data_IF_504503236234
#
_entry.id   IF_504503236234
#
_cell.length_a   1.000
_cell.length_b   1.000
_cell.length_c   1.000
_cell.angle_alpha   90.00
_cell.angle_beta   90.00
_cell.angle_gamma   90.00
#
_symmetry.space_group_name_H-M   'P 1'
#
loop_
_entity.id
_entity.type
_entity.pdbx_description
1 polymer ?
#
# COMPACT_ATOMS: atom_id res chain seq x y z
N UNK A 1 32.53 -1.94 -17.39
CA UNK A 1 30.87 -1.63 -17.73
C UNK A 1 30.54 -1.62 -16.51
N UNK A 2 30.35 -1.03 -15.71
CA UNK A 2 29.89 -0.47 -14.16
C UNK A 2 28.38 -0.73 -13.96
N UNK A 3 27.81 -1.78 -13.49
CA UNK A 3 26.59 -2.13 -13.15
C UNK A 3 26.22 -1.52 -12.39
N UNK A 4 25.00 -0.21 -12.27
CA UNK A 4 24.21 0.53 -11.48
C UNK A 4 23.96 -0.14 -10.27
N UNK A 5 24.24 0.19 -8.96
CA UNK A 5 23.85 -0.55 -7.80
C UNK A 5 22.20 -0.74 -7.54
N UNK A 6 21.68 -2.04 -7.73
CA UNK A 6 20.41 -2.28 -7.67
C UNK A 6 19.74 -1.77 -6.69
N UNK A 7 20.28 -0.86 -5.57
CA UNK A 7 19.68 -0.60 -4.48
C UNK A 7 19.05 0.94 -5.10
N UNK A 8 19.93 1.44 -5.66
CA UNK A 8 19.33 2.86 -6.53
C UNK A 8 17.98 2.59 -6.77
N UNK A 9 17.95 1.77 -7.93
CA UNK A 9 16.12 1.49 -8.10
C UNK A 9 15.39 1.40 -7.28
N UNK A 10 15.37 0.22 -5.95
CA UNK A 10 14.69 -0.12 -5.39
C UNK A 10 13.92 0.73 -4.38
N UNK A 11 15.46 2.31 -4.53
CA UNK A 11 14.81 3.23 -3.22
C UNK A 11 14.00 4.23 -3.98
N UNK A 12 14.13 3.89 -5.18
CA UNK A 12 12.74 5.27 -5.90
C UNK A 12 11.18 5.29 -5.07
N UNK A 13 10.60 5.96 -4.47
CA UNK A 13 9.49 6.02 -3.97
C UNK A 13 8.09 5.36 -5.10
N UNK A 14 8.19 5.45 -6.57
CA UNK A 14 7.18 4.95 -7.23
C UNK A 14 7.70 3.72 -7.34
N UNK A 15 8.74 2.84 -7.38
CA UNK A 15 9.24 1.54 -7.09
C UNK A 15 8.82 0.93 -5.45
N UNK A 16 9.03 1.68 -4.68
CA UNK A 16 8.18 1.53 -3.57
C UNK A 16 6.66 1.52 -3.79
N UNK A 17 6.27 2.21 -3.97
CA UNK A 17 4.82 2.57 -4.03
C UNK A 17 4.14 2.79 -5.23
N UNK A 18 3.81 1.65 -6.23
CA UNK A 18 3.49 1.93 -7.62
C UNK A 18 2.49 2.53 -7.61
N UNK A 19 1.39 3.19 -6.45
CA UNK A 19 0.35 4.30 -6.44
C UNK A 19 0.70 5.27 -6.94
N UNK A 20 2.05 5.69 -6.64
CA UNK A 20 2.53 7.08 -6.32
C UNK A 20 2.76 7.50 -8.37
N UNK A 21 2.59 6.11 -9.22
CA UNK A 21 3.02 6.38 -10.65
C UNK A 21 1.79 6.23 -11.08
N UNK A 22 0.44 6.09 -10.69
CA UNK A 22 -0.81 6.64 -11.02
C UNK A 22 -1.09 7.75 -11.58
N UNK A 23 -1.40 8.36 -12.66
CA UNK A 23 -2.02 9.78 -12.91
C UNK A 23 -3.24 10.38 -12.31
N UNK A 24 -3.98 9.37 -12.30
CA UNK A 24 -5.23 9.50 -10.98
C UNK A 24 -4.72 9.91 -9.60
N UNK A 25 -3.49 9.18 -9.35
CA UNK A 25 -3.15 9.38 -7.30
C UNK A 25 -3.24 11.01 -7.11
N UNK A 26 -2.80 11.79 -8.20
CA UNK A 26 -2.98 13.52 -7.67
C UNK A 26 -4.51 13.97 -7.64
N UNK A 27 -5.08 13.08 -7.99
CA UNK A 27 -6.86 13.39 -7.84
C UNK A 27 -7.15 13.15 -6.06
N UNK A 28 -6.34 12.72 -5.40
CA UNK A 28 -6.30 12.26 -4.09
C UNK A 28 -6.07 13.45 -3.07
N UNK A 29 -5.15 14.64 -3.79
CA UNK A 29 -4.58 15.15 -3.37
C UNK A 29 -5.54 16.64 -3.52
N UNK A 30 -6.40 16.36 -4.36
CA UNK A 30 -6.90 17.95 -4.04
C UNK A 30 -8.32 17.28 -3.09
N UNK A 31 -8.51 16.45 -2.31
CA UNK A 31 -9.48 16.22 -1.74
C UNK A 31 -9.15 17.24 -0.16
N UNK A 32 -10.25 18.04 -0.11
CA UNK A 32 -10.00 18.83 1.69
C UNK A 32 -9.28 17.61 2.86
N UNK A 33 -8.44 18.82 3.44
CA UNK A 33 -7.50 18.13 4.18
C UNK A 33 -8.31 17.20 5.34
N UNK A 34 -9.26 17.24 5.88
CA UNK A 34 -10.20 16.55 6.54
C UNK A 34 -10.57 15.17 5.87
N UNK A 35 -10.90 15.34 4.56
CA UNK A 35 -11.19 14.26 3.63
C UNK A 35 -10.04 13.36 3.41
N UNK A 36 -9.12 14.09 3.43
CA UNK A 36 -8.08 13.27 2.88
C UNK A 36 -7.71 12.23 4.71
N UNK A 37 -7.27 13.36 5.98
CA UNK A 37 -7.34 12.59 6.86
C UNK A 37 -8.19 11.37 7.20
N UNK A 38 -9.36 11.87 7.42
CA UNK A 38 -10.52 10.56 7.52
C UNK A 38 -10.61 9.32 6.09
N UNK A 39 -10.17 9.57 5.14
CA UNK A 39 -10.02 8.14 4.15
C UNK A 39 -8.64 7.83 4.56
N UNK A 40 -7.58 8.32 5.17
CA UNK A 40 -6.26 7.96 5.53
C UNK A 40 -6.06 7.12 6.20
N UNK A 41 -7.14 7.41 7.86
CA UNK A 41 -7.43 6.72 8.82
C UNK A 41 -7.86 5.40 8.61
N UNK A 42 -8.93 5.39 7.95
CA UNK A 42 -9.33 4.12 7.35
C UNK A 42 -9.28 3.36 5.99
N UNK A 43 -8.07 3.71 5.55
CA UNK A 43 -7.43 2.77 4.87
C UNK A 43 -5.98 2.68 5.75
N UNK A 44 -6.16 2.97 6.98
CA UNK A 44 -4.78 2.02 8.09
C UNK A 44 -5.44 1.14 8.69
N UNK A 45 -6.86 1.23 9.13
CA UNK A 45 -7.52 0.65 9.85
C UNK A 45 -7.75 -1.00 8.72
N UNK A 46 -8.69 -0.22 7.76
CA UNK A 46 -8.27 -1.43 6.64
C UNK A 46 -6.83 -2.06 6.29
N UNK A 47 -5.91 -1.98 6.84
CA UNK A 47 -4.62 -2.17 6.11
C UNK A 47 -4.29 -2.96 7.26
N UNK A 48 -4.68 -2.77 8.63
CA UNK A 48 -4.54 -3.38 9.76
C UNK A 48 -5.19 -5.27 10.11
N UNK A 49 -6.72 -4.84 9.80
CA UNK A 49 -7.33 -5.56 9.80
C UNK A 49 -7.18 -6.91 8.67
N UNK A 50 -6.56 -6.37 7.18
CA UNK A 50 -6.12 -7.11 6.93
C UNK A 50 -4.50 -7.79 6.71
N UNK A 51 -4.35 -7.39 7.88
CA UNK A 51 -2.64 -8.20 8.42
C UNK A 51 -3.30 -9.26 9.25
N UNK A 52 -4.71 -8.88 10.07
CA UNK A 52 -4.61 -10.01 10.90
C UNK A 52 -5.58 -11.52 10.23
N UNK A 53 -6.38 -10.90 8.95
CA UNK A 53 -6.78 -12.21 8.65
C UNK A 53 -6.02 -12.98 7.28
N UNK A 54 -4.98 -12.15 7.23
CA UNK A 54 -3.65 -12.96 6.53
C UNK A 54 -3.02 -13.61 7.12
N UNK A 55 -2.50 -13.53 8.30
CA UNK A 55 -2.16 -14.53 9.57
C UNK A 55 -2.99 -15.37 9.72
N UNK A 56 -4.55 -15.27 10.07
CA UNK A 56 -5.34 -16.54 10.03
C UNK A 56 -5.34 -16.94 9.21
N UNK A 57 -5.32 -17.04 7.49
CA UNK A 57 -5.06 -17.80 6.11
C UNK A 57 -3.92 -18.49 6.33
N UNK A 58 -2.64 -17.98 6.78
CA UNK A 58 -1.45 -18.69 6.95
C UNK A 58 -1.64 -20.24 8.30
N UNK A 59 -2.02 -19.48 8.97
CA UNK A 59 -2.68 -20.58 10.35
C UNK A 59 -3.53 -21.75 9.60
N UNK A 60 -4.11 -21.41 8.94
CA UNK A 60 -5.50 -22.17 8.59
C UNK A 60 -4.72 -22.69 7.05
N UNK A 61 -3.68 -23.02 6.83
CA UNK A 61 -2.91 -23.45 5.92
C UNK A 61 -4.02 -22.70 4.16
N UNK A 62 -4.55 -21.75 4.13
CA UNK A 62 -5.20 -21.02 3.04
C UNK A 62 -4.25 -20.24 2.28
N UNK A 63 -3.29 -20.30 1.68
CA UNK A 63 -1.94 -19.86 0.94
C UNK A 63 -2.39 -19.03 0.12
N UNK A 64 -3.56 -18.73 -0.97
CA UNK A 64 -4.12 -18.03 -1.82
C UNK A 64 -5.10 -17.24 -1.30
N UNK A 65 -5.61 -17.15 -0.25
CA UNK A 65 -6.46 -16.08 0.68
C UNK A 65 -5.16 -15.24 1.62
N UNK A 66 -4.40 -15.69 1.89
CA UNK A 66 -3.47 -15.35 3.10
C UNK A 66 -2.64 -14.04 1.83
N UNK A 67 -2.38 -14.75 0.45
CA UNK A 67 -1.37 -13.52 -0.17
C UNK A 67 -2.35 -12.51 -1.03
N UNK A 68 -4.08 -13.00 -0.94
CA UNK A 68 -5.04 -11.94 -0.93
C UNK A 68 -4.73 -10.97 -0.28
N UNK A 69 -5.19 -11.53 1.47
CA UNK A 69 -5.44 -10.45 2.08
C UNK A 69 -4.16 -9.57 2.70
N UNK A 70 -2.73 -10.34 2.16
CA UNK A 70 -1.34 -9.14 2.03
C UNK A 70 -1.35 -8.24 1.44
N UNK A 71 -1.97 -8.54 -0.15
CA UNK A 71 -1.92 -7.69 -1.50
C UNK A 71 -2.89 -6.36 -1.16
N UNK A 72 -4.20 -6.98 -0.26
CA UNK A 72 -5.46 -6.13 0.21
C UNK A 72 -4.43 -4.89 1.68
N UNK A 73 -3.91 -5.37 2.02
CA UNK A 73 -3.13 -4.53 3.42
C UNK A 73 -1.66 -3.33 2.84
N UNK A 74 -1.05 -4.10 1.92
CA UNK A 74 -0.31 -3.09 1.32
C UNK A 74 -0.64 -2.32 0.20
N UNK A 75 -1.55 -2.36 -0.75
CA UNK A 75 -2.47 -1.40 -1.28
C UNK A 75 -3.35 -0.59 -0.68
N UNK A 76 -3.93 -1.17 0.60
CA UNK A 76 -4.50 -0.12 1.29
C UNK A 76 -3.32 1.44 2.29
N UNK A 77 -1.99 0.67 2.29
CA UNK A 77 -1.37 1.72 2.88
C UNK A 77 -0.74 2.21 2.26
N UNK A 78 -0.23 1.47 1.08
CA UNK A 78 0.03 2.74 -0.39
C UNK A 78 -0.42 3.90 -0.71
N UNK A 79 -1.99 3.20 -1.09
CA UNK A 79 -2.95 4.92 -1.23
C UNK A 79 -3.14 5.80 0.49
N UNK A 80 -3.09 5.01 1.90
CA UNK A 80 -2.99 5.80 2.76
C UNK A 80 -1.62 6.71 2.83
N UNK A 81 -0.41 6.55 2.20
CA UNK A 81 0.94 7.09 1.74
C UNK A 81 0.56 8.31 1.39
N UNK A 82 -0.27 7.92 0.27
CA UNK A 82 -0.25 9.02 -1.00
C UNK A 82 -1.45 10.12 -0.53
N UNK A 83 -2.12 10.02 1.01
CA UNK A 83 -2.93 10.96 1.49
C UNK A 83 -2.30 12.02 2.31
N UNK A 84 -0.77 11.13 2.38
CA UNK A 84 -0.17 12.35 3.59
C UNK A 84 -0.04 13.30 3.21
#
# INVERSE_FOLDING_TARGET
>A
MERPDPRLRSNRPHVRNPVLALPSAARLQTLSPAARAELRQLLLDLRADAQVRAEECWRRHKAPMAAYWKVVSVYAGHVARVLR
#
